data_IF_531874450817
#
_entry.id   IF_531874450817
#
_cell.length_a   1.000
_cell.length_b   1.000
_cell.length_c   1.000
_cell.angle_alpha   90.00
_cell.angle_beta   90.00
_cell.angle_gamma   90.00
#
_symmetry.space_group_name_H-M   'P 1'
#
loop_
_entity.id
_entity.type
_entity.pdbx_description
1 polymer ?
#
# COMPACT_ATOMS: atom_id res chain seq x y z
N UNK A 1 0.52 4.85 5.08
CA UNK A 1 1.55 4.61 3.94
C UNK A 1 2.15 5.54 3.39
N UNK A 2 3.32 5.31 3.54
CA UNK A 2 4.35 6.49 2.99
C UNK A 2 4.84 6.07 1.34
N UNK A 3 4.45 6.85 0.44
CA UNK A 3 4.39 7.12 -0.85
C UNK A 3 6.21 7.36 -1.41
N UNK A 4 7.36 7.29 -0.33
CA UNK A 4 8.55 7.60 -0.47
C UNK A 4 9.25 6.36 -1.32
N UNK A 5 10.46 6.28 -1.73
CA UNK A 5 10.71 4.96 -2.30
C UNK A 5 11.38 3.93 -1.61
N UNK A 6 10.86 2.87 -2.08
CA UNK A 6 11.03 1.53 -1.04
C UNK A 6 9.86 0.50 -0.99
N UNK A 7 10.09 -0.68 -0.17
CA UNK A 7 8.67 -1.12 0.07
C UNK A 7 7.22 -0.69 0.53
N UNK A 8 6.18 -0.16 0.29
CA UNK A 8 5.56 0.02 1.00
C UNK A 8 5.38 -0.57 2.73
N UNK A 9 5.18 0.65 3.13
CA UNK A 9 5.08 0.33 5.23
C UNK A 9 3.47 0.45 5.43
N UNK A 10 3.52 -0.48 6.57
CA UNK A 10 2.42 0.19 7.24
C UNK A 10 2.27 0.66 8.75
N UNK A 11 1.58 1.79 9.36
CA UNK A 11 2.00 2.27 10.55
C UNK A 11 0.76 2.76 10.66
N UNK A 12 0.60 2.54 11.96
CA UNK A 12 -0.80 2.50 13.08
C UNK A 12 -1.12 3.79 13.68
N UNK A 13 -2.01 4.61 13.60
CA UNK A 13 -2.51 5.77 14.41
C UNK A 13 -3.26 5.77 15.43
N UNK A 14 -3.11 6.08 16.49
CA UNK A 14 -4.02 5.61 17.90
C UNK A 14 -5.33 6.49 17.30
N UNK A 15 -5.48 7.39 16.29
CA UNK A 15 -6.63 8.41 16.16
C UNK A 15 -6.16 8.15 14.60
N UNK A 16 -7.81 8.87 13.94
CA UNK A 16 -8.16 8.71 12.36
C UNK A 16 -7.46 10.10 12.14
N UNK A 17 -6.30 9.78 11.26
CA UNK A 17 -5.59 10.56 10.67
C UNK A 17 -6.33 12.22 9.75
N UNK A 18 -7.37 11.30 9.09
CA UNK A 18 -8.60 12.27 8.73
C UNK A 18 -9.74 12.69 9.64
N UNK A 19 -9.46 12.29 10.86
CA UNK A 19 -10.81 12.92 11.38
C UNK A 19 -11.03 14.26 11.40
N UNK A 20 -10.77 15.03 10.92
CA UNK A 20 -11.05 16.60 10.60
C UNK A 20 -11.86 16.84 9.28
N UNK A 21 -11.82 15.47 8.11
CA UNK A 21 -12.86 15.61 7.42
C UNK A 21 -13.92 14.33 8.22
N UNK A 22 -14.99 15.29 8.07
CA UNK A 22 -15.83 14.68 8.28
C UNK A 22 -16.73 13.81 6.97
N UNK A 23 -17.01 12.72 7.15
CA UNK A 23 -17.71 11.84 5.65
C UNK A 23 -17.08 12.04 4.43
N UNK A 24 -15.85 11.51 4.43
CA UNK A 24 -15.25 11.57 2.88
C UNK A 24 -16.05 10.59 1.95
N UNK A 25 -16.90 11.48 0.83
CA UNK A 25 -17.37 11.03 -0.06
C UNK A 25 -16.38 9.70 -0.65
N UNK A 26 -17.40 8.53 -0.30
CA UNK A 26 -16.67 6.98 -0.77
C UNK A 26 -16.13 7.42 -2.06
N UNK A 27 -15.17 6.63 -2.73
CA UNK A 27 -14.95 6.77 -4.04
C UNK A 27 -16.24 5.45 -4.79
N UNK A 28 -16.13 5.64 -6.01
CA UNK A 28 -17.71 4.87 -6.63
C UNK A 28 -16.68 3.59 -6.74
N UNK A 29 -17.32 2.08 -6.92
CA UNK A 29 -16.77 0.98 -7.66
C UNK A 29 -16.11 1.67 -9.23
N UNK A 30 -14.84 0.53 -9.13
CA UNK A 30 -13.91 0.53 -10.39
C UNK A 30 -13.22 2.08 -10.58
N UNK A 31 -13.38 2.89 -9.39
CA UNK A 31 -12.49 4.30 -9.53
C UNK A 31 -11.25 4.03 -9.57
N UNK A 32 -10.31 4.83 -9.81
CA UNK A 32 -8.73 4.77 -10.37
C UNK A 32 -8.42 6.23 -9.37
N UNK A 33 -7.53 6.02 -8.58
CA UNK A 33 -6.98 6.87 -7.90
C UNK A 33 -5.35 7.24 -8.55
N UNK A 34 -5.02 8.40 -8.98
CA UNK A 34 -2.98 8.23 -8.97
C UNK A 34 -2.44 9.51 -8.40
N UNK A 35 -1.45 9.45 -7.96
CA UNK A 35 -0.94 9.93 -7.56
C UNK A 35 1.12 9.89 -7.70
N UNK A 36 1.59 10.98 -8.09
CA UNK A 36 3.19 10.91 -8.75
C UNK A 36 3.05 9.56 -9.48
N UNK A 37 3.80 8.20 -8.90
CA UNK A 37 4.30 7.07 -9.34
C UNK A 37 3.18 5.78 -8.50
N UNK A 38 2.60 6.30 -8.30
CA UNK A 38 1.51 5.45 -7.20
C UNK A 38 -0.07 5.67 -8.13
N UNK A 39 -0.32 4.53 -8.18
CA UNK A 39 -1.75 4.16 -8.94
C UNK A 39 -2.63 3.18 -8.33
N UNK A 40 -3.72 3.17 -7.92
CA UNK A 40 -4.72 2.95 -6.98
C UNK A 40 -5.57 2.28 -7.79
N UNK A 41 -6.57 1.20 -7.89
CA UNK A 41 -7.66 0.80 -8.18
C UNK A 41 -8.31 0.46 -6.86
N UNK A 42 -9.58 0.54 -7.18
CA UNK A 42 -10.90 0.32 -6.03
C UNK A 42 -11.85 -0.36 -6.26
N UNK A 43 -12.82 -1.16 -5.77
CA UNK A 43 -13.99 -1.82 -6.25
C UNK A 43 -15.30 -1.32 -5.58
N UNK A 44 -15.01 -0.64 -4.53
CA UNK A 44 -15.50 0.19 -3.89
C UNK A 44 -15.66 -0.20 -2.17
N UNK A 45 -14.74 -1.33 -2.02
CA UNK A 45 -14.59 -2.36 -0.56
C UNK A 45 -12.99 -2.33 -0.09
N UNK A 46 -12.22 -2.80 -1.20
CA UNK A 46 -10.72 -3.35 -1.42
C UNK A 46 -9.89 -2.26 -2.27
N UNK A 47 -9.46 -1.65 -1.53
CA UNK A 47 -8.25 -0.77 -2.83
C UNK A 47 -6.79 -1.07 -2.66
N UNK A 48 -6.33 -1.47 -4.21
CA UNK A 48 -4.98 -2.13 -4.47
C UNK A 48 -4.28 -0.89 -5.21
N UNK A 49 -3.15 -0.63 -4.57
CA UNK A 49 -2.02 0.70 -4.92
C UNK A 49 -0.86 -0.17 -5.33
N UNK A 50 -0.40 0.03 -6.95
CA UNK A 50 1.38 -0.09 -7.28
C UNK A 50 1.68 0.79 -7.03
N UNK A 51 3.32 1.16 -7.20
CA UNK A 51 4.59 2.61 -7.76
C UNK A 51 5.01 1.33 -9.17
N UNK A 52 4.98 2.42 -9.69
CA UNK A 52 5.32 2.13 -11.03
C UNK A 52 6.80 2.65 -11.51
N UNK A 53 7.71 2.95 -9.76
CA UNK A 53 9.19 3.25 -10.06
C UNK A 53 10.12 1.89 -9.66
N UNK A 54 9.05 0.76 -8.77
CA UNK A 54 9.64 0.00 -8.40
C UNK A 54 8.77 -1.79 -8.69
N UNK A 55 7.45 -1.56 -9.21
CA UNK A 55 6.48 -2.53 -9.40
C UNK A 55 6.36 -2.99 -7.99
N UNK A 56 6.47 -2.48 -6.84
CA UNK A 56 6.01 -3.26 -5.32
C UNK A 56 4.27 -2.23 -5.11
N UNK A 57 3.58 -3.21 -4.57
CA UNK A 57 2.55 -2.39 -4.01
C UNK A 57 1.91 -2.98 -2.48
N UNK A 58 0.26 -2.20 -2.65
CA UNK A 58 -0.50 -2.76 -1.47
C UNK A 58 -1.37 -3.12 -1.40
N UNK A 59 -2.22 -3.88 -0.83
CA UNK A 59 -3.94 -3.76 -0.21
C UNK A 59 -3.97 -3.23 0.77
N UNK A 60 -5.58 -2.64 0.56
CA UNK A 60 -6.45 -2.48 1.98
C UNK A 60 -7.64 -2.83 1.55
N UNK A 61 -8.12 -3.72 2.49
CA UNK A 61 -9.47 -4.62 3.01
C UNK A 61 -9.74 -4.41 4.22
N UNK A 62 -11.16 -4.66 4.05
CA UNK A 62 -11.25 -4.91 5.50
C UNK A 62 -11.11 -6.32 6.42
N UNK A 63 -10.51 -7.16 5.40
CA UNK A 63 -9.65 -8.09 6.23
C UNK A 63 -8.57 -8.26 6.65
N UNK A 64 -8.08 -7.11 6.29
CA UNK A 64 -6.31 -6.21 6.56
C UNK A 64 -5.81 -6.02 5.46
N UNK A 65 -4.51 -5.84 5.66
CA UNK A 65 -3.86 -5.02 4.49
C UNK A 65 -2.32 -6.00 4.15
N UNK A 66 -1.87 -6.05 3.22
CA UNK A 66 -0.63 -6.36 2.84
C UNK A 66 -0.06 -5.85 1.71
N UNK A 67 1.08 -6.35 1.61
CA UNK A 67 2.29 -5.61 0.65
C UNK A 67 2.07 -6.76 -0.31
N UNK A 68 2.04 -6.17 -1.62
CA UNK A 68 2.52 -6.93 -2.92
C UNK A 68 3.70 -6.53 -4.14
N UNK A 69 4.06 -7.96 -4.56
CA UNK A 69 5.41 -7.38 -5.06
C UNK A 69 6.29 -7.23 -4.60
N UNK A 70 7.03 -6.99 -3.32
CA UNK A 70 7.90 -7.10 -1.72
C UNK A 70 8.53 -8.53 -2.84
N UNK A 71 9.24 -8.68 -3.45
CA UNK A 71 10.43 -9.47 -3.43
C UNK A 71 11.29 -9.39 -1.55
N UNK A 72 10.64 -10.46 -1.22
CA UNK A 72 11.17 -10.57 0.59
C UNK A 72 12.58 -11.05 -0.23
N UNK A 73 13.43 -10.17 0.19
CA UNK A 73 14.83 -10.75 0.04
C UNK A 73 15.04 -11.85 1.29
N UNK A 74 14.36 -12.97 0.39
CA UNK A 74 15.04 -14.61 1.43
C UNK A 74 16.57 -14.70 0.78
N UNK A 75 16.62 -13.87 0.20
CA UNK A 75 18.39 -14.26 0.24
C UNK A 75 18.93 -13.41 1.67
N UNK A 76 18.97 -14.82 2.61
CA UNK A 76 19.12 -14.55 3.50
C UNK A 76 21.15 -14.50 2.99
N UNK A 77 21.83 -13.79 3.29
CA UNK A 77 23.59 -14.16 2.61
C UNK A 77 23.83 -15.16 3.95
N UNK A 78 23.53 -16.57 3.90
CA UNK A 78 23.78 -17.63 4.68
C UNK A 78 25.73 -17.47 4.01
N UNK A 79 26.22 -16.70 4.75
CA UNK A 79 27.58 -16.75 5.13
C UNK A 79 27.94 -17.54 5.78
N UNK A 80 28.10 -18.81 4.69
CA UNK A 80 29.25 -20.04 5.33
C UNK A 80 30.66 -19.42 5.15
N UNK A 81 30.98 -19.46 6.42
CA UNK A 81 32.79 -19.57 7.02
C UNK A 81 32.52 -20.82 7.40
N UNK A 82 33.34 -21.82 5.91
CA UNK A 82 33.46 -22.99 6.67
C UNK A 82 34.57 -23.77 5.38
#
# INVERSE_FOLDING_TARGET
VSGGPGVPGFASSPAPVFAVVENPKPLPPNSRLSYQTVSCGTDGVTTSCIDGRNQAGFVISPAGSFVIGEQESDFKPTFQIG
#
